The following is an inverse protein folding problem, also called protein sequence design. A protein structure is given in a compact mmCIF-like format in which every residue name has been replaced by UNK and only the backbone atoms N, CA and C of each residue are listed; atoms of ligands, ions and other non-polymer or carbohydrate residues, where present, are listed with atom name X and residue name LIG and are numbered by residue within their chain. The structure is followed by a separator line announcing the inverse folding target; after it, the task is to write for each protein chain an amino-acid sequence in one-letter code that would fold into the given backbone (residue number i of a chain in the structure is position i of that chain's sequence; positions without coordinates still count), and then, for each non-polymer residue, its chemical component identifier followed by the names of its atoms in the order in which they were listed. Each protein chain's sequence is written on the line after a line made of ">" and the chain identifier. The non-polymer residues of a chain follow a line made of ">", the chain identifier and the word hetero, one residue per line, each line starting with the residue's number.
data_IF_979675722449
#
_entry.id   IF_979675722449
#
_cell.length_a   1.000
_cell.length_b   1.000
_cell.length_c   1.000
_cell.angle_alpha   90.00
_cell.angle_beta   90.00
_cell.angle_gamma   90.00
#
_symmetry.space_group_name_H-M   'P 1'
#
loop_
_entity.id
_entity.type
_entity.pdbx_description
1 polymer ?
#
# COMPACT_ATOMS: atom_id res chain seq x y z
N UNK A 1 38.96 -16.18 24.82
CA UNK A 1 38.98 -15.92 23.28
C UNK A 1 37.26 -16.45 22.96
N UNK A 2 35.88 -15.03 23.54
CA UNK A 2 34.81 -15.16 22.98
C UNK A 2 34.61 -15.02 21.26
N UNK A 3 34.08 -16.10 20.27
CA UNK A 3 33.84 -15.74 19.31
C UNK A 3 32.18 -15.10 19.44
N UNK A 4 31.90 -13.99 19.47
CA UNK A 4 30.63 -13.33 19.34
C UNK A 4 30.38 -13.78 17.92
N UNK A 5 29.62 -14.70 17.59
CA UNK A 5 28.47 -15.14 17.06
C UNK A 5 27.69 -14.10 16.38
N UNK A 6 27.79 -13.42 14.63
CA UNK A 6 26.86 -13.27 14.17
C UNK A 6 25.61 -12.01 14.83
N UNK A 7 25.61 -11.04 15.03
CA UNK A 7 24.02 -10.11 14.85
C UNK A 7 23.55 -10.62 13.60
N UNK A 8 23.10 -11.69 13.48
CA UNK A 8 21.95 -11.76 12.62
C UNK A 8 20.40 -11.65 13.14
N UNK A 9 19.68 -10.89 12.81
CA UNK A 9 18.23 -10.06 12.08
C UNK A 9 18.17 -9.24 11.73
N UNK A 10 17.98 -8.92 10.17
CA UNK A 10 17.30 -8.03 9.83
C UNK A 10 15.74 -8.71 8.77
N UNK A 11 15.37 -9.70 9.16
CA UNK A 11 13.92 -10.11 8.28
C UNK A 11 14.63 -11.08 7.14
N UNK A 12 14.19 -12.85 7.35
CA UNK A 12 15.28 -13.70 6.59
C UNK A 12 15.03 -13.29 4.75
N UNK A 13 15.83 -13.19 4.30
CA UNK A 13 16.58 -13.00 2.80
C UNK A 13 15.21 -13.66 2.16
N UNK A 14 14.29 -14.81 2.27
CA UNK A 14 13.03 -15.16 2.27
C UNK A 14 11.80 -14.32 2.40
N UNK A 15 11.72 -13.67 3.19
CA UNK A 15 11.09 -12.74 3.39
C UNK A 15 10.92 -11.16 2.61
N UNK A 16 12.02 -10.93 2.12
CA UNK A 16 12.38 -10.18 1.64
C UNK A 16 11.98 -10.26 0.10
N UNK A 17 12.41 -10.87 -0.48
CA UNK A 17 11.91 -11.64 -2.03
C UNK A 17 10.64 -11.81 -2.26
N UNK A 18 10.08 -12.51 -1.11
CA UNK A 18 8.40 -12.42 -0.91
C UNK A 18 8.08 -11.48 -0.99
N UNK A 19 8.43 -10.39 -0.41
CA UNK A 19 8.10 -8.86 -0.15
C UNK A 19 7.93 -8.33 -1.81
N UNK A 20 9.25 -8.23 -2.18
CA UNK A 20 9.48 -7.74 -3.29
C UNK A 20 8.81 -8.23 -4.64
N UNK A 21 8.16 -9.75 -4.46
CA UNK A 21 7.57 -10.16 -5.75
C UNK A 21 5.80 -9.33 -4.98
N UNK A 22 5.66 -9.70 -3.95
CA UNK A 22 4.27 -8.79 -3.94
C UNK A 22 4.08 -7.13 -3.99
N UNK A 23 4.62 -6.93 -4.28
CA UNK A 23 4.83 -5.16 -4.28
C UNK A 23 4.16 -5.38 -6.44
N UNK A 24 5.04 -5.79 -6.87
CA UNK A 24 5.61 -5.99 -8.42
C UNK A 24 4.05 -6.64 -8.46
N UNK A 25 3.56 -7.30 -7.91
CA UNK A 25 2.37 -8.10 -8.23
C UNK A 25 0.80 -7.11 -8.08
N UNK A 26 1.05 -6.29 -6.62
CA UNK A 26 -0.16 -5.79 -6.42
C UNK A 26 -0.15 -4.47 -7.14
N UNK A 27 1.12 -3.93 -7.92
CA UNK A 27 0.86 -2.87 -9.13
C UNK A 27 -0.20 -3.02 -10.03
N UNK A 28 -0.50 -4.50 -10.60
CA UNK A 28 -1.20 -5.36 -11.62
C UNK A 28 -2.53 -5.61 -11.68
N UNK A 29 -2.64 -5.41 -10.41
CA UNK A 29 -3.86 -6.16 -9.91
C UNK A 29 -5.31 -5.01 -9.69
N UNK A 30 -6.61 -5.15 -9.98
CA UNK A 30 -7.34 -4.73 -9.67
C UNK A 30 -7.80 -4.30 -8.06
N UNK A 31 -8.62 -3.88 -7.66
CA UNK A 31 -9.16 -3.92 -6.18
C UNK A 31 -9.82 -5.43 -5.91
N UNK A 32 -10.58 -6.06 -6.81
CA UNK A 32 -10.79 -7.21 -6.56
C UNK A 32 -10.31 -8.28 -6.61
N UNK A 33 -9.13 -8.30 -7.62
CA UNK A 33 -8.16 -9.37 -7.59
C UNK A 33 -7.30 -9.15 -6.43
N UNK A 34 -6.95 -8.50 -6.46
CA UNK A 34 -6.09 -7.64 -4.77
C UNK A 34 -6.12 -8.63 -3.72
N UNK A 35 -8.26 -8.32 -3.54
CA UNK A 35 -8.53 -8.96 -2.69
C UNK A 35 -8.91 -10.41 -2.70
N UNK A 36 -9.00 -11.14 -3.56
CA UNK A 36 -8.77 -12.24 -4.24
C UNK A 36 -7.46 -13.13 -3.69
N UNK A 37 -6.09 -12.11 -4.39
CA UNK A 37 -4.92 -12.93 -4.30
C UNK A 37 -4.43 -13.10 -2.59
N UNK A 38 -4.51 -11.96 -2.20
CA UNK A 38 -4.06 -11.44 -0.52
C UNK A 38 -4.78 -11.63 0.60
N UNK A 39 -6.67 -12.02 0.25
CA UNK A 39 -7.05 -12.35 1.44
C UNK A 39 -7.79 -10.76 1.83
N UNK A 40 -8.32 -10.63 2.94
CA UNK A 40 -9.39 -10.27 3.90
C UNK A 40 -8.27 -8.59 4.22
N UNK A 41 -8.24 -7.76 4.23
CA UNK A 41 -7.09 -6.55 4.58
C UNK A 41 -7.62 -6.67 6.11
N UNK A 42 -6.97 -6.11 6.97
CA UNK A 42 -6.65 -5.15 7.90
C UNK A 42 -7.43 -4.51 8.07
N UNK A 43 -7.39 -3.28 7.48
CA UNK A 43 -8.28 -2.16 7.48
C UNK A 43 -8.66 -1.77 5.88
N UNK A 44 -9.66 -1.00 5.72
CA UNK A 44 -10.46 -0.69 4.71
C UNK A 44 -10.75 0.75 4.34
N UNK A 45 -10.65 1.72 3.80
CA UNK A 45 -11.08 2.65 3.66
C UNK A 45 -11.57 3.22 2.17
N UNK A 46 -13.08 4.32 1.90
CA UNK A 46 -13.26 4.75 0.70
C UNK A 46 -13.37 6.27 0.55
N UNK A 47 -13.15 7.10 0.11
CA UNK A 47 -12.75 8.26 -0.22
C UNK A 47 -12.71 9.21 -1.36
N UNK A 48 -13.03 9.96 -1.47
CA UNK A 48 -12.88 11.15 -2.82
C UNK A 48 -11.48 12.49 -2.83
N UNK A 49 -11.57 12.99 -3.43
CA UNK A 49 -10.10 13.84 -3.66
C UNK A 49 -10.91 15.50 -3.25
N UNK A 50 -12.19 15.50 -2.90
CA UNK A 50 -13.06 16.66 -2.62
C UNK A 50 -12.77 17.18 -1.23
N UNK A 51 -11.86 16.80 -0.42
CA UNK A 51 -10.98 17.39 0.84
C UNK A 51 -9.67 16.60 0.73
N UNK A 52 -8.66 17.65 1.34
CA UNK A 52 -7.67 17.58 1.31
C UNK A 52 -6.83 16.23 2.12
N UNK A 53 -5.82 15.53 1.38
CA UNK A 53 -5.97 14.16 1.42
C UNK A 53 -4.46 14.24 2.61
N UNK A 54 -4.49 13.66 3.62
CA UNK A 54 -3.72 13.78 5.18
C UNK A 54 -2.35 13.45 4.49
N UNK A 55 -1.16 13.45 4.95
CA UNK A 55 0.27 12.99 5.14
C UNK A 55 0.87 11.63 4.44
N UNK A 56 -0.36 10.64 4.94
CA UNK A 56 -0.17 9.33 4.43
C UNK A 56 -0.86 8.89 3.37
N UNK A 57 -1.68 10.19 2.39
CA UNK A 57 -2.09 10.00 1.05
C UNK A 57 -1.80 10.83 0.48
N UNK A 58 -1.14 12.06 1.00
CA UNK A 58 -0.75 12.66 -0.06
C UNK A 58 0.07 12.45 -1.46
N UNK A 59 0.92 11.22 -1.54
CA UNK A 59 1.58 10.86 -2.73
C UNK A 59 0.57 10.24 -3.49
N UNK A 60 -0.80 9.93 -3.26
CA UNK A 60 -1.71 9.90 -4.42
C UNK A 60 -2.09 10.82 -5.51
N UNK A 61 -1.30 12.20 -5.01
CA UNK A 61 -1.62 13.35 -5.82
C UNK A 61 -0.39 13.33 -7.12
N UNK A 62 0.46 12.23 -6.45
CA UNK A 62 1.04 12.40 -8.09
C UNK A 62 0.85 11.46 -8.97
N UNK A 63 0.01 10.76 -8.89
CA UNK A 63 -0.78 9.97 -10.00
C UNK A 63 -2.04 10.40 -10.44
N UNK A 64 -2.54 11.97 -9.89
CA UNK A 64 -3.71 12.45 -10.56
C UNK A 64 -3.30 13.77 -11.33
N UNK A 65 -3.96 14.13 -11.71
CA UNK A 65 -3.80 15.31 -12.94
C UNK A 65 -3.85 16.42 -11.98
N UNK A 66 -3.15 17.45 -11.98
CA UNK A 66 -3.27 18.26 -11.20
C UNK A 66 -4.64 19.07 -10.60
N UNK A 67 -5.11 19.24 -12.27
CA UNK A 67 -6.82 20.35 -12.48
C UNK A 67 -7.98 18.92 -11.38
N UNK A 68 -7.61 17.51 -10.95
CA UNK A 68 -8.21 16.91 -10.67
C UNK A 68 -8.12 16.55 -9.09
N UNK A 69 -7.08 17.12 -8.33
CA UNK A 69 -6.85 16.82 -7.40
C UNK A 69 -7.69 17.54 -6.37
N UNK A 70 -8.70 17.99 -6.10
CA UNK A 70 -9.87 18.48 -5.83
C UNK A 70 -11.32 18.13 -6.22
N UNK A 71 -11.15 16.94 -6.81
CA UNK A 71 -12.72 16.01 -7.92
C UNK A 71 -13.02 15.23 -6.60
N UNK A 72 -14.66 15.57 -6.74
CA UNK A 72 -15.49 14.18 -6.19
C UNK A 72 -15.74 13.24 -7.19
N UNK A 73 -15.17 13.17 -8.41
CA UNK A 73 -15.22 12.11 -9.66
C UNK A 73 -14.20 11.12 -9.06
N UNK A 74 -13.06 11.58 -9.10
CA UNK A 74 -12.23 10.35 -8.22
C UNK A 74 -12.32 10.28 -6.93
N UNK A 75 -12.65 8.77 -7.29
CA UNK A 75 -13.01 7.82 -6.08
C UNK A 75 -11.89 6.99 -5.88
N UNK A 76 -11.31 6.70 -4.73
CA UNK A 76 -9.99 5.90 -4.19
C UNK A 76 -10.55 4.96 -3.23
N UNK A 77 -9.63 3.85 -3.16
CA UNK A 77 -10.23 2.29 -2.43
C UNK A 77 -8.63 2.22 -1.93
N UNK A 78 -9.21 2.55 -0.54
CA UNK A 78 -7.44 1.63 0.25
C UNK A 78 -7.57 1.02 1.20
N UNK A 79 -6.87 -0.53 0.91
CA UNK A 79 -6.55 -1.74 1.44
C UNK A 79 -5.46 -1.77 2.60
N UNK A 80 -5.50 -1.98 3.45
CA UNK A 80 -4.09 -2.36 4.47
C UNK A 80 -3.99 -4.14 4.50
N UNK A 81 -2.97 -4.55 4.08
CA UNK A 81 -2.57 -6.10 4.46
C UNK A 81 -1.25 -6.22 5.67
N UNK A 82 -0.76 -7.00 6.01
CA UNK A 82 0.40 -7.32 6.75
C UNK A 82 1.16 -7.94 5.52
N UNK A 83 2.17 -7.06 5.31
CA UNK A 83 2.99 -7.19 4.36
C UNK A 83 3.99 -8.24 4.75
N UNK A 84 4.77 -8.31 5.88
CA UNK A 84 5.57 -9.25 6.68
C UNK A 84 5.26 -9.20 8.27
N UNK A 85 6.37 -9.44 9.34
CA UNK A 85 6.39 -9.24 10.45
C UNK A 85 6.32 -7.86 11.26
N UNK A 86 7.46 -7.54 10.45
CA UNK A 86 7.37 -5.92 11.19
C UNK A 86 6.49 -4.98 10.37
N UNK A 87 5.92 -4.69 9.11
CA UNK A 87 5.54 -3.61 8.41
C UNK A 87 3.93 -4.36 7.85
N UNK A 88 3.50 -3.03 7.64
CA UNK A 88 2.07 -2.88 6.87
C UNK A 88 2.00 -2.84 5.62
N UNK A 89 1.77 -3.12 4.62
CA UNK A 89 1.32 -2.45 3.24
C UNK A 89 -0.27 -1.96 3.20
N UNK A 90 -0.34 -0.88 2.98
CA UNK A 90 -1.42 0.26 2.53
C UNK A 90 -1.35 0.45 0.83
N UNK A 91 -2.73 0.08 0.28
CA UNK A 91 -2.31 0.05 -1.10
C UNK A 91 -3.45 0.95 -1.81
N UNK A 92 -3.23 2.24 -2.13
CA UNK A 92 -4.37 2.66 -3.18
C UNK A 92 -4.96 2.24 -4.52
N UNK A 93 -6.42 2.40 -4.49
CA UNK A 93 -7.12 1.93 -6.27
C UNK A 93 -7.63 3.74 -6.41
N UNK A 94 -7.47 3.78 -7.68
CA UNK A 94 -8.42 4.95 -8.05
C UNK A 94 -9.56 4.13 -9.29
N UNK A 95 -10.78 4.84 -9.00
CA UNK A 95 -11.55 4.96 -10.20
C UNK A 95 -11.38 5.93 -11.08
N UNK A 96 -11.01 5.41 -12.47
CA UNK A 96 -11.02 5.91 -13.78
C UNK A 96 -11.65 5.77 -15.00
N UNK A 97 -12.48 5.84 -15.56
CA UNK A 97 -13.61 6.12 -16.46
C UNK A 97 -14.30 4.64 -16.50
N UNK A 98 -14.63 4.15 -15.18
CA UNK A 98 -15.38 3.22 -14.62
C UNK A 98 -14.68 2.04 -14.62
N UNK A 99 -13.30 1.75 -14.45
CA UNK A 99 -12.51 1.05 -14.67
C UNK A 99 -11.50 1.46 -13.19
N UNK A 100 -11.07 0.08 -12.26
CA UNK A 100 -10.25 0.52 -10.69
C UNK A 100 -8.90 0.22 -11.61
N UNK A 101 -7.92 1.10 -11.17
CA UNK A 101 -6.14 1.05 -11.28
C UNK A 101 -5.67 1.27 -10.18
N UNK A 102 -4.69 0.20 -10.14
CA UNK A 102 -3.62 0.86 -9.28
C UNK A 102 -3.29 2.17 -9.03
N UNK A 103 -3.09 3.04 -7.77
CA UNK A 103 -2.50 4.36 -8.17
C UNK A 103 -1.41 4.41 -7.05
N UNK A 104 -1.47 4.02 -6.04
CA UNK A 104 0.03 3.86 -4.55
C UNK A 104 0.04 2.75 -4.15
N UNK A 105 1.14 2.48 -3.38
CA UNK A 105 1.27 1.95 -1.96
C UNK A 105 2.26 2.30 -1.33
N UNK A 106 2.19 2.04 0.13
CA UNK A 106 2.82 2.93 1.11
C UNK A 106 3.49 1.42 2.18
N UNK A 107 4.79 1.33 2.57
CA UNK A 107 5.01 0.19 3.73
C UNK A 107 5.09 1.07 4.41
N UNK A 108 4.84 0.51 5.52
CA UNK A 108 4.89 1.43 7.09
C UNK A 108 4.94 0.29 7.99
N UNK A 109 5.78 0.49 9.15
CA UNK A 109 6.01 0.05 10.54
C UNK A 109 4.88 -0.50 11.74
N UNK A 110 4.99 -1.49 11.74
CA UNK A 110 3.28 -1.47 12.72
C UNK A 110 3.48 -0.79 13.84
N UNK A 111 4.81 -0.32 14.69
CA UNK A 111 4.77 0.31 15.66
C UNK A 111 5.06 2.09 15.43
N UNK A 112 4.81 2.01 14.36
CA UNK A 112 4.88 3.81 13.66
C UNK A 112 4.16 4.40 14.70
N UNK A 113 4.48 5.00 15.36
CA UNK A 113 3.61 6.28 16.37
C UNK A 113 3.34 7.86 14.90
N UNK A 114 2.33 8.14 14.97
CA UNK A 114 2.19 8.98 13.78
C UNK A 114 0.59 9.96 14.66
#
# INVERSE_FOLDING_TARGET
>A
MLLMGCLGNPGSVHDRELAGSNETILKRLSPEEALRKFGKPLATDSFDLSRPLSEFRIEIYNYVPEGERNSRDIKIKEYTWAYNSQDNITVWYRQNQGTWEYAHYSIWKKDAQF
#
